data_IF_134839536655
#
_entry.id   IF_134839536655
#
_cell.length_a   1.000
_cell.length_b   1.000
_cell.length_c   1.000
_cell.angle_alpha   90.00
_cell.angle_beta   90.00
_cell.angle_gamma   90.00
#
_symmetry.space_group_name_H-M   'P 1'
#
loop_
_entity.id
_entity.type
_entity.pdbx_description
1 polymer ?
#
# COMPACT_ATOMS: atom_id res chain seq x y z
N UNK A 1 26.85 34.55 -12.62
CA UNK A 1 26.21 33.45 -11.69
C UNK A 1 27.06 33.38 -10.38
N UNK A 2 26.88 33.65 -9.44
CA UNK A 2 27.80 33.33 -8.00
C UNK A 2 27.86 31.92 -7.95
N UNK A 3 29.22 31.50 -7.79
CA UNK A 3 29.33 29.96 -7.69
C UNK A 3 29.05 29.31 -6.28
N UNK A 4 28.74 30.44 -5.24
CA UNK A 4 28.92 29.72 -4.00
C UNK A 4 27.86 30.11 -2.82
N UNK A 5 26.01 29.87 -3.56
CA UNK A 5 25.30 29.83 -2.94
C UNK A 5 25.22 28.60 -2.46
N UNK A 6 25.35 28.83 -0.68
CA UNK A 6 25.22 27.15 -0.08
C UNK A 6 24.13 26.42 -0.60
N UNK A 7 24.22 25.13 -1.42
CA UNK A 7 22.81 24.54 -1.58
C UNK A 7 21.69 24.64 -0.13
N UNK A 8 20.31 24.95 -0.55
CA UNK A 8 19.46 25.23 0.38
C UNK A 8 19.54 23.41 0.74
N UNK A 9 19.11 23.00 1.75
CA UNK A 9 19.01 21.54 1.90
C UNK A 9 17.85 20.87 1.90
N UNK A 10 17.06 21.92 1.51
CA UNK A 10 15.87 21.15 0.67
C UNK A 10 15.50 20.93 -0.79
N UNK A 11 16.80 21.99 -1.63
CA UNK A 11 16.67 21.24 -2.93
C UNK A 11 17.70 20.02 -2.81
N UNK A 12 18.81 19.81 -2.06
CA UNK A 12 19.53 18.51 -2.09
C UNK A 12 18.49 17.50 -1.82
N UNK A 13 17.43 17.28 -1.11
CA UNK A 13 16.54 16.22 -0.57
C UNK A 13 15.76 15.85 -1.93
N UNK A 14 14.86 17.09 -2.63
CA UNK A 14 14.49 17.22 -4.08
C UNK A 14 15.44 16.63 -5.46
N UNK A 15 16.86 16.92 -5.24
CA UNK A 15 17.53 16.56 -6.34
C UNK A 15 17.28 14.94 -6.72
N UNK A 16 16.91 14.77 -8.12
CA UNK A 16 16.78 13.13 -8.29
C UNK A 16 18.08 12.68 -8.45
N UNK A 17 18.40 11.54 -8.04
CA UNK A 17 19.77 10.72 -7.94
C UNK A 17 20.25 10.38 -9.06
N UNK A 18 21.24 10.77 -9.15
CA UNK A 18 22.22 10.05 -10.02
C UNK A 18 22.01 9.15 -11.09
N UNK A 19 22.43 9.01 -12.35
CA UNK A 19 22.07 7.38 -12.41
C UNK A 19 22.71 6.16 -12.19
N UNK A 20 24.40 7.03 -11.62
CA UNK A 20 25.45 6.13 -10.25
C UNK A 20 24.58 5.43 -9.65
N UNK A 21 24.04 6.77 -8.38
CA UNK A 21 23.50 6.93 -7.36
C UNK A 21 22.39 5.90 -6.72
N UNK A 22 21.62 5.94 -8.14
CA UNK A 22 20.70 5.23 -8.47
C UNK A 22 20.68 3.62 -8.62
N UNK A 23 21.85 3.37 -9.58
CA UNK A 23 21.95 2.13 -9.77
C UNK A 23 23.05 1.32 -8.38
N UNK A 24 23.90 2.25 -7.52
CA UNK A 24 24.50 1.35 -6.24
C UNK A 24 22.98 1.43 -5.21
N UNK A 25 22.19 2.45 -5.09
CA UNK A 25 21.22 1.96 -4.60
C UNK A 25 20.34 0.50 -4.62
N UNK A 26 20.08 0.22 -6.00
CA UNK A 26 19.44 -0.88 -6.56
C UNK A 26 20.26 -2.22 -6.54
N UNK A 27 21.71 -2.11 -6.54
CA UNK A 27 23.00 -3.13 -6.59
C UNK A 27 23.01 -3.48 -4.74
N UNK A 28 22.68 -2.19 -3.92
CA UNK A 28 22.67 -3.01 -2.53
C UNK A 28 21.56 -3.48 -2.25
N UNK A 29 20.30 -2.87 -2.79
CA UNK A 29 18.80 -3.79 -2.75
C UNK A 29 19.12 -4.89 -3.11
N UNK A 30 19.55 -5.45 -3.93
CA UNK A 30 19.65 -6.78 -4.53
C UNK A 30 20.13 -7.53 -3.75
N UNK A 31 21.88 -6.48 -3.97
CA UNK A 31 22.41 -7.94 -2.92
C UNK A 31 21.97 -8.12 -1.14
N UNK A 32 21.28 -7.00 -0.60
CA UNK A 32 20.97 -7.42 0.65
C UNK A 32 19.96 -8.38 0.54
N UNK A 33 18.83 -7.99 -0.33
CA UNK A 33 17.67 -9.21 -0.59
C UNK A 33 17.99 -10.48 -1.34
N UNK A 34 19.52 -10.91 -1.26
CA UNK A 34 19.58 -12.46 -1.01
C UNK A 34 19.47 -13.48 -0.69
N UNK A 35 17.73 -13.15 0.10
CA UNK A 35 16.78 -14.35 1.04
C UNK A 35 15.91 -14.86 -0.33
N UNK A 36 16.00 -16.09 -0.19
CA UNK A 36 15.67 -17.53 -0.93
C UNK A 36 13.97 -17.52 -0.84
N UNK A 37 13.30 -16.19 -0.68
CA UNK A 37 12.17 -16.73 -0.08
C UNK A 37 11.86 -16.36 1.38
N UNK A 38 11.03 -15.66 1.69
CA UNK A 38 10.05 -15.80 3.41
C UNK A 38 9.82 -17.23 4.00
N UNK A 39 10.89 -17.32 5.04
CA UNK A 39 11.13 -18.84 5.68
C UNK A 39 9.97 -18.14 6.93
N UNK A 40 8.47 -18.69 6.55
CA UNK A 40 7.85 -18.15 7.87
C UNK A 40 8.29 -19.79 9.00
N UNK A 41 8.65 -19.03 10.03
CA UNK A 41 8.98 -19.83 11.31
C UNK A 41 7.71 -19.97 12.06
N UNK A 42 7.15 -21.29 11.80
CA UNK A 42 5.88 -21.41 12.58
C UNK A 42 6.42 -21.60 14.49
N UNK A 43 5.90 -20.55 14.69
CA UNK A 43 5.68 -21.01 16.15
C UNK A 43 3.78 -21.16 16.95
N UNK A 44 3.88 -21.88 17.81
CA UNK A 44 2.68 -22.90 18.49
C UNK A 44 1.45 -21.66 18.44
N UNK A 45 1.73 -20.44 18.47
CA UNK A 45 0.64 -19.49 18.70
C UNK A 45 0.40 -18.86 17.11
N UNK A 46 -0.45 -19.90 16.63
CA UNK A 46 -1.49 -19.08 15.21
C UNK A 46 -2.34 -18.32 15.73
N UNK A 47 -3.06 -17.47 15.03
CA UNK A 47 -4.48 -17.11 14.42
C UNK A 47 -5.14 -18.19 14.15
N UNK A 48 -6.60 -18.22 14.26
CA UNK A 48 -7.08 -19.38 13.36
C UNK A 48 -8.78 -19.09 12.68
N UNK A 49 -8.88 -19.71 11.34
CA UNK A 49 -9.77 -19.05 10.56
C UNK A 49 -10.89 -18.84 11.78
N UNK A 50 -11.17 -19.45 12.76
CA UNK A 50 -12.85 -19.54 13.22
C UNK A 50 -12.62 -17.91 14.08
N UNK A 51 -11.40 -17.54 14.87
CA UNK A 51 -11.32 -16.54 15.31
C UNK A 51 -11.58 -15.81 14.27
N UNK A 52 -10.90 -15.25 13.30
CA UNK A 52 -11.31 -14.63 12.02
C UNK A 52 -12.68 -14.31 12.03
N UNK A 53 -13.67 -15.45 11.34
CA UNK A 53 -15.01 -15.33 11.31
C UNK A 53 -15.63 -15.20 12.74
N UNK A 54 -14.85 -15.65 13.75
CA UNK A 54 -16.01 -15.39 14.78
C UNK A 54 -16.02 -13.57 15.36
N UNK A 55 -14.81 -12.85 14.91
CA UNK A 55 -14.76 -11.42 15.01
C UNK A 55 -15.28 -10.85 14.15
N UNK A 56 -15.16 -11.09 13.06
CA UNK A 56 -15.96 -10.21 11.68
C UNK A 56 -17.67 -10.57 11.80
N UNK A 57 -18.00 -11.72 12.33
CA UNK A 57 -19.93 -11.68 12.71
C UNK A 57 -20.13 -10.70 13.53
N UNK A 58 -18.99 -10.66 14.93
CA UNK A 58 -19.76 -9.96 15.78
C UNK A 58 -19.33 -8.41 15.62
N UNK A 59 -18.31 -7.99 14.18
CA UNK A 59 -18.52 -6.45 14.25
C UNK A 59 -19.91 -5.94 13.30
N UNK A 60 -20.23 -7.10 12.24
CA UNK A 60 -20.99 -7.00 11.70
C UNK A 60 -22.55 -6.95 12.74
N UNK A 61 -22.63 -7.76 13.93
CA UNK A 61 -24.18 -8.18 14.82
C UNK A 61 -23.72 -6.49 15.43
N UNK A 62 -22.54 -5.86 15.41
CA UNK A 62 -22.41 -4.26 15.99
C UNK A 62 -22.87 -3.17 15.35
N UNK A 63 -23.27 -3.34 13.77
CA UNK A 63 -23.13 -2.54 12.56
C UNK A 63 -22.57 -1.93 12.17
N UNK A 64 -21.29 -2.77 12.90
CA UNK A 64 -19.93 -1.89 12.10
C UNK A 64 -19.79 -2.61 10.83
N UNK A 65 -20.55 -2.08 9.58
CA UNK A 65 -20.63 -2.86 8.28
C UNK A 65 -18.89 -2.28 8.21
N UNK A 66 -18.44 -2.74 6.66
CA UNK A 66 -17.54 -2.32 5.97
C UNK A 66 -18.58 -1.89 4.79
N UNK A 67 -18.84 -0.58 4.26
CA UNK A 67 -19.52 0.36 3.44
C UNK A 67 -18.60 0.08 2.47
N UNK A 68 -18.81 -0.97 1.41
CA UNK A 68 -18.39 -0.37 0.59
C UNK A 68 -18.49 1.04 0.13
N UNK A 69 -18.17 1.92 -0.44
CA UNK A 69 -17.93 2.75 -1.23
C UNK A 69 -17.77 2.00 -2.71
N UNK A 70 -18.93 2.19 -3.42
CA UNK A 70 -19.48 2.07 -4.50
C UNK A 70 -18.20 3.43 -5.38
N UNK A 71 -16.53 2.73 -4.97
CA UNK A 71 -15.88 2.70 -5.96
C UNK A 71 -16.29 2.44 -7.41
N UNK A 72 -16.43 3.11 -8.09
CA UNK A 72 -17.04 2.92 -9.76
C UNK A 72 -15.69 2.08 -10.38
N UNK A 73 -15.83 0.43 -10.33
CA UNK A 73 -15.30 -0.35 -10.99
C UNK A 73 -16.08 -0.34 -12.33
N UNK A 74 -15.98 0.65 -12.65
CA UNK A 74 -15.95 0.77 -14.59
C UNK A 74 -14.47 0.66 -14.87
N UNK A 75 -14.23 -0.06 -15.61
CA UNK A 75 -12.73 -0.45 -16.13
C UNK A 75 -11.52 -0.59 -15.23
N UNK A 76 -11.52 -2.14 -14.85
CA UNK A 76 -10.47 -3.17 -15.01
C UNK A 76 -10.58 -4.34 -15.24
N UNK A 77 -10.71 -4.89 -16.73
CA UNK A 77 -10.76 -5.76 -17.28
C UNK A 77 -9.62 -6.48 -17.14
N UNK A 78 -9.97 -7.44 -16.02
CA UNK A 78 -8.70 -8.65 -15.90
C UNK A 78 -8.56 -9.50 -17.27
N UNK A 79 -7.27 -9.16 -17.88
CA UNK A 79 -7.09 -10.38 -19.04
C UNK A 79 -7.50 -11.52 -18.68
N UNK A 80 -7.80 -12.31 -19.87
CA UNK A 80 -8.43 -13.80 -20.01
C UNK A 80 -7.16 -14.59 -19.56
N UNK A 81 -7.75 -15.63 -18.89
CA UNK A 81 -7.47 -16.79 -19.21
C UNK A 81 -7.93 -17.80 -19.45
N UNK A 82 -7.65 -18.27 -20.76
CA UNK A 82 -8.42 -19.20 -21.24
C UNK A 82 -7.91 -20.54 -20.25
N UNK A 83 -9.09 -21.25 -20.00
CA UNK A 83 -9.53 -22.59 -20.81
C UNK A 83 -10.97 -23.24 -20.18
N UNK A 84 -11.40 -24.52 -20.94
CA UNK A 84 -12.35 -25.77 -21.07
C UNK A 84 -13.51 -25.80 -20.54
N UNK A 85 -14.88 -25.65 -21.80
CA UNK A 85 -16.07 -25.54 -21.37
C UNK A 85 -16.52 -27.28 -20.74
N UNK A 86 -16.67 -27.13 -19.81
CA UNK A 86 -18.23 -29.01 -19.84
C UNK A 86 -19.88 -28.03 -20.33
N UNK A 87 -20.34 -28.20 -21.14
CA UNK A 87 -21.66 -28.37 -21.69
C UNK A 87 -22.94 -28.86 -20.03
N UNK A 88 -23.67 -28.52 -19.84
CA UNK A 88 -24.77 -28.43 -19.28
C UNK A 88 -25.92 -28.04 -19.50
N UNK A 89 -26.91 -28.84 -20.53
CA UNK A 89 -28.15 -28.20 -21.28
C UNK A 89 -29.50 -28.37 -20.02
N UNK A 90 -29.93 -26.95 -20.22
CA UNK A 90 -30.52 -26.88 -19.26
C UNK A 90 -31.76 -25.47 -19.96
N UNK A 91 -32.39 -25.13 -20.74
CA UNK A 91 -33.45 -24.13 -20.46
C UNK A 91 -34.11 -23.87 -19.69
N UNK A 92 -34.32 -22.13 -19.04
CA UNK A 92 -34.94 -21.24 -18.21
C UNK A 92 -34.59 -20.15 -18.91
N UNK A 93 -35.58 -19.52 -19.62
CA UNK A 93 -35.29 -17.60 -20.31
C UNK A 93 -35.87 -16.64 -19.09
N UNK A 94 -35.16 -16.19 -18.37
CA UNK A 94 -35.60 -14.89 -17.73
C UNK A 94 -34.58 -13.60 -17.17
N UNK A 95 -34.61 -12.83 -17.85
CA UNK A 95 -34.27 -11.66 -17.42
C UNK A 95 -32.59 -11.44 -15.99
N UNK A 96 -32.08 -10.16 -16.76
CA UNK A 96 -31.45 -9.81 -15.56
C UNK A 96 -31.72 -9.39 -14.04
N UNK A 97 -31.37 -10.36 -13.43
CA UNK A 97 -31.66 -9.76 -12.23
C UNK A 97 -30.63 -9.42 -11.57
N UNK A 98 -30.81 -7.35 -10.87
CA UNK A 98 -30.26 -7.26 -9.89
C UNK A 98 -29.89 -7.82 -8.51
N UNK A 99 -28.59 -7.85 -7.85
CA UNK A 99 -28.04 -9.02 -6.80
C UNK A 99 -29.37 -8.17 -5.50
N UNK A 100 -30.11 -9.11 -5.54
CA UNK A 100 -31.10 -9.32 -4.11
C UNK A 100 -30.12 -9.72 -3.43
N UNK A 101 -29.87 -8.91 -2.01
CA UNK A 101 -29.43 -8.65 -0.71
C UNK A 101 -30.17 -10.04 -0.16
N UNK A 102 -29.39 -10.97 -0.13
CA UNK A 102 -29.72 -12.21 0.66
C UNK A 102 -29.68 -11.57 2.05
N UNK A 103 -30.44 -12.07 2.57
CA UNK A 103 -31.24 -11.50 4.07
C UNK A 103 -29.97 -12.64 4.97
N UNK A 104 -28.72 -12.08 5.61
CA UNK A 104 -27.76 -12.92 5.88
C UNK A 104 -28.39 -13.53 6.84
N UNK A 105 -27.95 -15.06 7.08
CA UNK A 105 -28.47 -15.70 8.50
C UNK A 105 -27.59 -15.07 9.64
N UNK A 106 -28.53 -14.63 10.59
CA UNK A 106 -28.14 -14.06 11.95
C UNK A 106 -27.78 -15.80 12.95
N UNK A 107 -26.24 -15.50 12.93
CA UNK A 107 -26.37 -16.53 14.10
C UNK A 107 -26.58 -16.07 15.67
N UNK A 108 -26.42 -17.04 16.35
CA UNK A 108 -26.80 -16.67 18.01
C UNK A 108 -25.59 -16.50 18.29
N UNK A 109 -25.48 -15.09 19.13
CA UNK A 109 -24.09 -14.48 20.06
C UNK A 109 -23.52 -15.91 20.27
N UNK A 110 -23.96 -16.91 21.32
CA UNK A 110 -23.19 -17.68 22.05
C UNK A 110 -22.12 -18.46 20.52
N UNK A 111 -22.82 -18.52 19.69
CA UNK A 111 -21.55 -19.42 18.62
C UNK A 111 -20.54 -18.65 18.05
N UNK A 112 -21.43 -17.09 17.75
CA UNK A 112 -20.39 -16.17 17.24
C UNK A 112 -19.24 -16.27 18.80
N UNK A 113 -19.29 -15.90 20.01
CA UNK A 113 -18.31 -16.22 20.70
C UNK A 113 -17.65 -16.94 21.16
N UNK A 114 -18.07 -17.93 20.72
CA UNK A 114 -17.74 -19.24 20.72
C UNK A 114 -16.50 -19.64 19.72
N UNK A 115 -16.47 -19.00 18.73
CA UNK A 115 -15.90 -18.77 17.42
C UNK A 115 -14.65 -17.72 17.71
N UNK A 116 -15.00 -16.77 18.18
CA UNK A 116 -14.24 -15.51 18.60
C UNK A 116 -13.15 -15.84 19.84
N UNK A 117 -13.86 -16.77 20.90
CA UNK A 117 -12.49 -17.48 21.77
C UNK A 117 -11.85 -18.65 21.31
N UNK A 118 -12.22 -19.14 19.94
CA UNK A 118 -11.78 -20.19 20.16
C UNK A 118 -12.17 -21.82 20.78
N UNK A 119 -13.16 -21.84 21.23
CA UNK A 119 -14.08 -22.51 21.89
C UNK A 119 -15.02 -23.48 20.61
N UNK A 120 -15.12 -23.18 19.83
CA UNK A 120 -16.05 -23.60 18.62
C UNK A 120 -14.40 -23.85 17.45
N UNK A 121 -14.29 -25.19 16.92
CA UNK A 121 -13.53 -25.47 16.24
C UNK A 121 -14.08 -25.67 14.94
N UNK A 122 -13.79 -25.47 13.72
CA UNK A 122 -13.96 -25.83 12.33
C UNK A 122 -12.66 -27.02 11.93
N UNK A 123 -13.79 -27.76 10.76
CA UNK A 123 -13.25 -28.80 10.59
C UNK A 123 -12.09 -28.40 9.55
N UNK A 124 -11.18 -28.72 9.86
CA UNK A 124 -9.61 -28.57 8.52
C UNK A 124 -9.12 -27.25 8.57
N UNK A 125 -9.32 -26.44 10.10
CA UNK A 125 -9.25 -25.43 9.94
C UNK A 125 -7.60 -25.38 10.44
N UNK A 126 -7.26 -26.45 11.43
CA UNK A 126 -5.49 -26.59 11.34
C UNK A 126 -4.81 -26.27 9.84
N UNK A 127 -5.34 -26.66 8.74
CA UNK A 127 -4.81 -26.47 7.70
C UNK A 127 -4.52 -24.87 7.01
N UNK A 128 -5.21 -23.93 7.29
CA UNK A 128 -5.16 -22.63 7.59
C UNK A 128 -4.78 -21.80 8.49
N UNK A 129 -3.43 -22.45 9.22
CA UNK A 129 -3.04 -21.30 10.04
C UNK A 129 -2.63 -19.93 9.90
N UNK A 130 -3.21 -18.74 10.83
CA UNK A 130 -2.85 -17.62 10.70
C UNK A 130 -1.84 -17.19 11.66
N UNK A 131 -1.01 -15.96 10.72
CA UNK A 131 -0.55 -15.16 12.31
C UNK A 131 -0.82 -14.61 13.30
N UNK A 132 -0.16 -14.85 14.73
CA UNK A 132 -1.12 -14.44 16.21
C UNK A 132 -1.16 -12.65 15.60
N UNK A 133 -2.41 -12.31 16.67
CA UNK A 133 -2.68 -10.68 16.79
C UNK A 133 -1.44 -10.19 18.22
N UNK A 134 -0.63 -9.44 17.58
CA UNK A 134 0.12 -9.59 18.00
C UNK A 134 -0.31 -6.91 18.56
N UNK A 135 -0.35 -6.56 19.69
CA UNK A 135 -1.16 -5.07 19.43
C UNK A 135 0.34 -4.56 19.67
N UNK A 136 0.21 -3.03 19.14
CA UNK A 136 1.08 -1.94 19.23
C UNK A 136 2.18 -1.74 20.58
N UNK A 137 3.16 -1.71 20.50
CA UNK A 137 4.20 -1.29 21.33
C UNK A 137 3.89 -0.47 22.33
N UNK A 138 2.96 0.95 22.08
CA UNK A 138 2.39 2.10 22.05
C UNK A 138 1.10 1.81 23.21
N UNK A 139 0.77 0.63 22.77
CA UNK A 139 -0.85 0.49 22.85
C UNK A 139 -1.33 1.22 22.68
N UNK A 140 -1.67 1.52 21.60
CA UNK A 140 -2.63 2.80 20.39
C UNK A 140 -4.01 2.05 20.42
N UNK A 141 -4.34 0.43 20.63
CA UNK A 141 -5.59 0.32 20.70
C UNK A 141 -5.83 -0.05 18.95
N UNK A 142 -5.31 0.37 17.77
CA UNK A 142 -5.62 0.75 16.55
C UNK A 142 -4.61 -0.29 15.75
N UNK A 143 -3.07 -0.33 16.05
CA UNK A 143 -2.55 -0.92 15.07
C UNK A 143 -2.41 -2.45 15.69
N UNK A 144 -1.94 -3.63 14.85
CA UNK A 144 -1.90 -4.84 14.99
C UNK A 144 -1.10 -5.35 14.18
N UNK A 145 -0.29 -6.68 14.74
CA UNK A 145 1.12 -7.13 14.05
C UNK A 145 0.82 -8.60 13.84
N UNK A 146 1.17 -9.19 12.45
CA UNK A 146 0.85 -10.60 12.44
C UNK A 146 2.30 -11.24 13.78
N UNK A 147 3.22 -10.36 14.03
CA UNK A 147 4.37 -10.91 15.39
C UNK A 147 4.96 -9.86 15.89
N UNK A 148 5.90 -10.27 17.21
CA UNK A 148 6.36 -9.34 17.88
C UNK A 148 7.68 -8.11 16.98
N UNK A 149 8.08 -9.21 16.27
CA UNK A 149 8.98 -8.53 14.98
C UNK A 149 8.43 -7.57 14.50
N UNK A 150 7.51 -7.66 13.96
CA UNK A 150 6.71 -6.84 12.76
C UNK A 150 6.50 -5.87 13.56
N UNK A 151 5.54 -5.83 15.05
CA UNK A 151 5.56 -4.64 15.65
C UNK A 151 6.97 -3.96 15.89
N UNK A 152 8.02 -4.31 16.24
CA UNK A 152 9.39 -3.73 16.71
C UNK A 152 9.89 -3.46 15.57
N UNK A 153 9.66 -3.70 14.18
CA UNK A 153 9.76 -3.43 12.65
C UNK A 153 9.67 -1.94 12.80
N UNK A 154 8.11 -1.68 12.81
CA UNK A 154 7.10 -1.04 12.83
C UNK A 154 7.31 0.50 13.28
N UNK A 155 7.66 -0.23 14.94
CA UNK A 155 7.81 0.88 15.84
C UNK A 155 9.37 1.22 15.58
N UNK A 156 10.00 1.10 15.36
CA UNK A 156 11.51 1.48 15.07
C UNK A 156 11.53 2.15 13.64
N UNK A 157 10.87 1.89 12.80
CA UNK A 157 10.49 2.43 11.67
C UNK A 157 9.71 3.71 11.49
N UNK A 158 9.12 3.55 11.95
CA UNK A 158 7.92 5.14 12.02
C UNK A 158 6.80 5.19 12.75
N UNK A 159 6.25 4.13 13.42
CA UNK A 159 5.04 4.24 14.22
C UNK A 159 5.61 4.69 15.85
N UNK A 160 6.19 4.67 16.05
CA UNK A 160 6.59 5.38 17.26
C UNK A 160 6.43 7.15 17.57
N UNK A 161 6.69 7.67 16.34
CA UNK A 161 6.38 8.74 16.52
C UNK A 161 4.73 9.20 16.09
N UNK A 162 4.11 8.14 15.06
CA UNK A 162 2.78 8.51 15.12
C UNK A 162 1.46 7.34 15.52
N UNK A 163 1.79 7.07 16.71
CA UNK A 163 1.00 6.25 18.02
C UNK A 163 0.64 7.16 18.60
N UNK A 164 -0.58 6.82 18.82
CA UNK A 164 -1.96 7.48 19.60
C UNK A 164 -2.20 7.34 21.00
N UNK A 165 -1.16 6.25 21.27
CA UNK A 165 -0.76 5.48 22.47
C UNK A 165 -0.12 6.07 23.46
N UNK A 166 -0.19 5.25 25.00
CA UNK A 166 0.49 6.04 26.02
C UNK A 166 2.29 5.88 25.89
N UNK A 167 2.66 5.40 25.18
CA UNK A 167 4.60 5.04 24.48
C UNK A 167 4.83 6.23 23.89
N UNK A 168 3.99 7.19 23.20
CA UNK A 168 4.33 7.46 21.94
C UNK A 168 5.46 8.02 21.61
N UNK A 169 6.11 8.37 20.83
CA UNK A 169 7.28 9.23 20.81
C UNK A 169 6.99 10.60 19.93
N UNK A 170 5.61 11.06 19.62
CA UNK A 170 4.99 12.06 19.50
C UNK A 170 5.61 13.01 20.33
N UNK A 171 5.78 14.45 19.85
CA UNK A 171 5.73 15.86 20.66
C UNK A 171 4.18 16.42 21.21
N UNK A 172 3.37 15.70 20.44
CA UNK A 172 2.07 16.12 21.17
C UNK A 172 1.01 15.04 20.43
N UNK A 173 -0.08 14.07 21.21
CA UNK A 173 -0.44 12.84 20.96
C UNK A 173 -2.19 13.81 20.37
N UNK A 174 -2.16 15.11 21.19
CA UNK A 174 -3.59 15.84 20.75
C UNK A 174 -3.38 16.50 19.33
N UNK A 175 -2.40 16.89 19.05
CA UNK A 175 -2.00 17.57 17.38
C UNK A 175 -2.02 16.30 16.14
N UNK A 176 -1.27 15.21 17.31
CA UNK A 176 -1.66 13.98 16.55
C UNK A 176 -2.76 13.54 15.72
N UNK A 177 -3.87 13.12 17.04
CA UNK A 177 -5.21 12.99 16.60
C UNK A 177 -5.80 13.95 15.56
N UNK A 178 -4.97 15.32 15.71
CA UNK A 178 -6.45 16.35 15.14
C UNK A 178 -5.78 16.01 13.42
N UNK A 179 -4.44 15.66 13.30
CA UNK A 179 -3.16 15.53 12.18
C UNK A 179 -4.50 14.42 11.61
N UNK A 180 -4.41 13.14 12.58
CA UNK A 180 -5.15 11.78 11.82
C UNK A 180 -6.77 11.86 11.41
N UNK A 181 -7.56 12.71 11.98
CA UNK A 181 -8.94 13.07 11.51
C UNK A 181 -8.75 13.56 10.53
N UNK A 182 -8.29 14.84 10.51
CA UNK A 182 -7.68 15.62 9.05
C UNK A 182 -7.83 15.05 8.12
N UNK A 183 -6.77 13.53 8.02
CA UNK A 183 -6.55 13.07 6.75
C UNK A 183 -7.37 12.21 6.76
N UNK A 184 -7.88 11.32 7.77
CA UNK A 184 -9.33 10.74 7.14
C UNK A 184 -10.80 11.52 6.30
N UNK A 185 -10.48 12.64 7.31
CA UNK A 185 -12.12 13.67 6.42
C UNK A 185 -11.49 14.08 4.91
N UNK A 186 -10.17 13.93 4.68
CA UNK A 186 -9.61 15.02 3.66
C UNK A 186 -9.07 14.17 2.13
N UNK A 187 -7.92 13.48 2.36
CA UNK A 187 -7.13 12.65 1.67
C UNK A 187 -5.99 11.24 2.75
N UNK A 188 -6.36 10.27 2.89
CA UNK A 188 -5.38 9.40 3.57
C UNK A 188 -4.22 9.50 2.89
N UNK A 189 -3.78 9.90 1.79
CA UNK A 189 -2.39 10.47 1.50
C UNK A 189 -1.50 10.52 3.05
N UNK A 190 -2.41 11.55 3.03
CA UNK A 190 -1.35 12.44 4.33
C UNK A 190 -0.85 11.09 5.12
N UNK A 191 -1.58 10.14 5.52
CA UNK A 191 -1.18 9.17 6.72
C UNK A 191 0.55 8.97 6.03
N UNK A 192 0.23 8.51 4.53
CA UNK A 192 1.50 8.21 3.81
C UNK A 192 2.53 8.92 3.99
N UNK A 193 2.31 10.39 3.50
CA UNK A 193 3.25 11.20 3.60
C UNK A 193 3.54 11.29 5.59
N UNK A 194 3.16 11.07 6.11
CA UNK A 194 3.34 11.55 7.66
C UNK A 194 4.63 10.12 8.05
N UNK A 195 4.26 8.53 7.41
CA UNK A 195 5.15 7.82 7.67
C UNK A 195 6.59 7.78 7.08
N UNK A 196 6.58 8.70 5.67
CA UNK A 196 7.67 8.88 4.99
C UNK A 196 8.31 9.66 5.74
N UNK A 197 8.08 10.86 6.60
CA UNK A 197 8.73 12.08 7.24
C UNK A 197 9.24 11.01 8.71
N UNK A 198 7.82 10.66 9.37
CA UNK A 198 8.56 9.67 10.57
C UNK A 198 9.78 8.91 10.24
N UNK A 199 9.45 7.66 8.83
CA UNK A 199 10.89 7.11 8.45
C UNK A 199 11.82 7.84 8.37
N UNK A 200 11.91 8.91 7.56
CA UNK A 200 13.61 9.09 7.77
C UNK A 200 13.79 10.34 9.00
N UNK A 201 12.92 10.42 9.85
CA UNK A 201 13.53 10.90 11.16
C UNK A 201 13.87 10.30 12.16
N UNK A 202 13.57 8.98 12.17
CA UNK A 202 14.01 8.14 12.99
C UNK A 202 15.15 7.00 12.39
N UNK A 203 15.18 6.70 10.89
CA UNK A 203 16.60 7.07 10.49
C UNK A 203 17.36 7.81 10.48
N UNK A 204 17.23 8.86 10.56
CA UNK A 204 18.49 10.16 10.97
C UNK A 204 18.72 9.99 11.94
N UNK A 205 18.19 9.80 13.09
CA UNK A 205 18.55 9.83 14.85
C UNK A 205 19.05 8.43 15.02
N UNK A 206 18.64 7.66 14.10
CA UNK A 206 19.63 6.21 14.35
C UNK A 206 21.16 6.52 13.56
N UNK A 207 21.20 6.76 12.45
CA UNK A 207 22.40 7.53 11.85
C UNK A 207 23.66 8.03 13.12
N UNK A 208 22.75 9.20 13.28
CA UNK A 208 23.41 10.03 14.15
C UNK A 208 23.61 9.54 15.25
N UNK A 209 23.04 8.62 16.28
CA UNK A 209 23.52 8.25 17.27
C UNK A 209 24.83 6.68 17.17
N UNK A 210 24.74 6.41 15.86
CA UNK A 210 26.03 5.15 15.60
C UNK A 210 27.23 6.09 15.14
N UNK A 211 26.91 7.23 14.69
CA UNK A 211 28.12 8.27 14.12
C UNK A 211 28.68 8.54 15.42
N UNK A 212 27.69 9.29 16.59
CA UNK A 212 28.29 9.27 17.72
C UNK A 212 29.10 8.58 18.31
N UNK A 213 28.78 7.18 19.07
CA UNK A 213 29.10 6.08 19.08
C UNK A 213 31.01 5.74 18.33
N UNK A 214 30.63 5.84 17.08
CA UNK A 214 31.99 5.63 16.63
C UNK A 214 33.21 6.55 16.58
N UNK A 215 32.68 7.46 17.00
CA UNK A 215 33.37 8.50 17.00
C UNK A 215 34.00 8.52 18.81
N UNK A 216 33.52 8.25 19.80
CA UNK A 216 33.67 7.90 21.10
C UNK A 216 35.01 6.57 21.08
N UNK A 217 34.74 6.06 19.78
CA UNK A 217 35.35 4.68 20.12
C UNK A 217 36.88 5.04 18.97
N UNK A 218 36.90 6.01 17.96
CA UNK A 218 38.10 6.21 17.43
C UNK A 218 38.20 7.82 17.02
N UNK A 219 38.51 8.59 17.67
CA UNK A 219 39.02 10.11 17.16
C UNK A 219 39.17 10.98 16.16
N UNK A 220 39.58 9.61 15.13
CA UNK A 220 40.33 10.18 13.97
C UNK A 220 39.02 10.01 12.88
N UNK A 221 38.06 9.28 13.60
CA UNK A 221 36.99 9.37 12.26
C UNK A 221 35.69 10.49 12.54
N UNK A 222 35.95 11.17 11.47
CA UNK A 222 34.90 11.98 11.04
C UNK A 222 33.51 11.80 10.62
N UNK A 223 32.52 12.08 11.52
CA UNK A 223 31.21 11.63 11.43
C UNK A 223 30.63 12.57 10.42
N UNK A 224 28.95 12.14 10.48
CA UNK A 224 28.43 13.13 9.13
C UNK A 224 28.08 14.26 9.38
N UNK A 225 27.68 15.39 8.90
CA UNK A 225 26.83 16.63 8.96
C UNK A 225 25.98 16.38 9.06
N UNK A 226 24.85 17.16 9.55
CA UNK A 226 23.55 17.29 9.63
C UNK A 226 23.20 16.94 8.38
N UNK A 227 23.22 17.44 7.36
CA UNK A 227 22.96 17.26 5.93
C UNK A 227 23.18 16.33 5.49
N UNK A 228 24.16 15.28 5.55
CA UNK A 228 24.65 14.36 5.01
C UNK A 228 24.12 13.32 5.71
N UNK A 229 24.01 13.17 7.01
CA UNK A 229 23.23 12.38 7.56
C UNK A 229 21.91 12.25 7.28
N UNK A 230 21.13 13.54 7.01
CA UNK A 230 19.59 13.53 6.70
C UNK A 230 19.20 13.44 5.32
N UNK A 231 20.44 13.35 4.10
CA UNK A 231 20.58 13.15 2.84
C UNK A 231 20.50 11.72 2.73
N UNK A 232 21.30 10.69 3.67
CA UNK A 232 21.59 9.28 3.59
C UNK A 232 19.91 8.59 4.60
N UNK A 233 19.55 8.95 5.25
CA UNK A 233 18.46 9.13 5.68
C UNK A 233 16.72 9.00 5.03
N UNK A 234 17.21 10.43 3.82
CA UNK A 234 16.07 10.60 2.80
C UNK A 234 16.59 9.20 1.57
N UNK A 235 17.58 8.74 1.39
CA UNK A 235 17.80 8.29 0.47
C UNK A 235 17.05 7.31 0.03
N UNK A 236 16.26 5.99 0.62
CA UNK A 236 14.66 5.63 0.24
C UNK A 236 13.69 5.86 -0.66
N UNK A 237 13.55 7.32 0.01
CA UNK A 237 12.44 7.87 -0.49
C UNK A 237 12.71 8.86 -1.61
N UNK A 238 14.26 9.10 -1.69
CA UNK A 238 14.25 9.54 -3.35
C UNK A 238 14.77 9.11 -4.69
N UNK A 239 14.44 7.72 -4.70
CA UNK A 239 13.97 7.00 -5.76
C UNK A 239 12.24 7.27 -6.32
N UNK A 240 11.45 8.11 -6.10
CA UNK A 240 10.18 8.03 -6.67
C UNK A 240 10.14 9.24 -7.54
N UNK A 241 9.28 9.39 -8.13
CA UNK A 241 8.79 10.91 -8.63
C UNK A 241 8.87 11.80 -8.02
N UNK A 242 8.83 13.03 -7.84
CA UNK A 242 9.14 14.23 -7.34
C UNK A 242 8.49 15.90 -7.32
N UNK A 243 6.89 15.66 -8.33
CA UNK A 243 6.70 16.96 -8.82
C UNK A 243 5.49 17.26 -7.37
N UNK A 244 5.41 18.62 -6.90
CA UNK A 244 4.23 18.76 -5.90
C UNK A 244 3.07 18.39 -6.17
N UNK A 245 2.18 17.87 -5.35
CA UNK A 245 1.05 16.98 -5.69
C UNK A 245 0.09 18.00 -6.48
N UNK A 246 -0.29 19.62 -5.71
CA UNK A 246 -1.13 20.05 -6.36
C UNK A 246 -0.48 20.78 -7.62
N UNK A 247 0.67 20.40 -8.55
CA UNK A 247 0.95 20.49 -9.84
C UNK A 247 0.91 19.59 -10.85
N UNK A 248 0.34 18.48 -10.47
CA UNK A 248 0.44 17.24 -10.98
C UNK A 248 -1.01 16.46 -11.08
N UNK A 249 -1.81 16.71 -10.37
CA UNK A 249 -2.87 15.89 -9.73
C UNK A 249 -4.09 16.48 -10.90
N UNK A 250 -4.27 15.64 -11.74
CA UNK A 250 -5.87 15.96 -12.55
C UNK A 250 -6.10 16.65 -12.33
N UNK A 251 -7.10 17.37 -13.15
CA UNK A 251 -8.22 18.12 -12.73
C UNK A 251 -9.36 17.12 -13.04
N UNK A 252 -10.43 17.32 -11.67
CA UNK A 252 -11.91 16.50 -12.00
C UNK A 252 -12.57 17.15 -13.03
N UNK A 253 -13.50 16.06 -14.05
CA UNK A 253 -13.88 16.34 -15.20
C UNK A 253 -14.88 17.54 -15.10
N UNK A 254 -15.41 18.00 -13.74
CA UNK A 254 -15.97 18.91 -13.48
C UNK A 254 -15.55 20.66 -13.33
N UNK A 255 -14.31 20.47 -13.62
CA UNK A 255 -12.97 21.20 -12.84
C UNK A 255 -13.05 21.83 -14.91
N UNK A 256 -13.37 22.98 -15.35
CA UNK A 256 -13.22 23.89 -16.41
C UNK A 256 -11.73 24.47 -15.84
N UNK A 257 -11.19 24.86 -16.84
CA UNK A 257 -10.09 25.05 -17.65
C UNK A 257 -9.81 26.80 -16.93
N UNK A 258 -10.96 27.71 -16.72
CA UNK A 258 -10.55 28.90 -16.21
C UNK A 258 -10.47 28.51 -14.91
N UNK A 259 -10.94 27.50 -13.99
CA UNK A 259 -11.15 26.90 -12.75
C UNK A 259 -9.79 26.46 -12.17
N UNK A 260 -8.97 25.63 -13.19
CA UNK A 260 -7.95 25.20 -12.58
C UNK A 260 -6.82 26.12 -11.75
N UNK A 261 -6.48 27.18 -11.35
CA UNK A 261 -5.90 28.16 -10.72
C UNK A 261 -6.67 27.44 -9.09
N UNK A 262 -7.71 27.35 -9.29
CA UNK A 262 -8.36 27.71 -7.93
C UNK A 262 -8.24 26.49 -7.27
N UNK A 263 -8.33 25.69 -7.78
CA UNK A 263 -8.37 24.03 -7.87
C UNK A 263 -7.08 23.73 -7.10
N UNK A 264 -6.13 24.15 -7.89
CA UNK A 264 -4.62 23.76 -7.44
C UNK A 264 -4.26 24.67 -6.18
N UNK A 265 -4.87 25.72 -5.95
CA UNK A 265 -4.61 26.61 -4.87
C UNK A 265 -5.01 26.01 -3.32
N UNK A 266 -6.60 25.32 -3.77
CA UNK A 266 -7.49 23.92 -2.82
C UNK A 266 -6.71 23.40 -2.18
N UNK A 267 -5.86 22.72 -3.27
CA UNK A 267 -5.00 20.86 -2.98
C UNK A 267 -3.88 21.79 -2.24
N UNK A 268 -3.23 22.80 -2.72
CA UNK A 268 -1.76 23.45 -1.65
C UNK A 268 -2.21 23.31 -0.65
N UNK A 269 -3.61 24.43 -0.13
CA UNK A 269 -3.98 24.64 1.23
C UNK A 269 -4.50 22.98 1.87
N UNK A 270 -5.04 22.41 1.82
CA UNK A 270 -4.74 21.17 2.05
C UNK A 270 -3.42 20.33 2.66
N UNK A 271 -2.95 20.59 1.77
CA UNK A 271 -1.53 20.09 1.91
C UNK A 271 -0.83 21.26 3.21
N UNK A 272 -1.24 22.24 3.05
CA UNK A 272 -0.30 23.47 4.34
C UNK A 272 -1.02 23.01 5.52
N UNK A 273 -2.49 22.51 5.78
CA UNK A 273 -3.06 22.70 6.71
C UNK A 273 -2.46 21.08 7.65
N UNK A 274 -2.64 20.20 6.45
CA UNK A 274 -2.25 19.00 7.03
C UNK A 274 -0.55 19.03 7.46
N UNK A 275 -0.05 19.39 7.12
CA UNK A 275 1.55 19.34 7.61
C UNK A 275 1.75 20.36 8.74
N UNK A 276 0.98 21.16 8.60
CA UNK A 276 0.99 22.34 10.36
C UNK A 276 0.87 21.42 11.38
N UNK A 277 -0.44 20.56 11.49
CA UNK A 277 -0.62 19.74 12.07
C UNK A 277 0.24 19.01 12.49
N UNK A 278 0.74 17.51 11.16
CA UNK A 278 2.11 17.00 11.75
C UNK A 278 3.54 17.50 12.34
N UNK A 279 3.25 18.76 11.58
CA UNK A 279 4.90 19.49 12.69
C UNK A 279 4.22 19.40 14.08
N UNK A 280 3.09 19.98 14.14
CA UNK A 280 2.73 20.31 15.71
C UNK A 280 2.85 18.63 16.49
N UNK A 281 2.30 17.78 15.73
CA UNK A 281 2.52 16.68 16.37
C UNK A 281 4.11 16.16 16.61
N UNK A 282 4.76 16.04 15.49
CA UNK A 282 6.06 15.54 14.89
C UNK A 282 7.52 16.03 15.01
N UNK A 283 7.68 17.30 14.95
CA UNK A 283 8.82 18.20 15.07
C UNK A 283 9.92 17.76 15.56
N UNK A 284 11.20 17.53 14.47
CA UNK A 284 12.39 17.92 14.88
C UNK A 284 13.38 18.40 14.39
N UNK A 285 13.89 19.14 14.93
CA UNK A 285 14.68 20.52 14.68
C UNK A 285 15.83 19.81 13.74
N UNK A 286 16.46 19.01 14.24
CA UNK A 286 17.86 18.33 12.81
C UNK A 286 17.13 18.19 11.57
N UNK A 287 15.88 18.11 11.71
CA UNK A 287 15.12 17.63 10.48
C UNK A 287 13.98 18.20 10.11
N UNK A 288 14.01 19.66 10.37
CA UNK A 288 13.17 20.67 10.17
C UNK A 288 13.03 21.28 8.34
N UNK A 289 13.91 20.75 7.24
CA UNK A 289 13.79 21.04 5.78
C UNK A 289 12.68 19.72 5.39
N UNK A 290 12.44 18.66 6.34
CA UNK A 290 11.12 17.75 6.07
C UNK A 290 10.04 18.25 6.18
N UNK A 291 9.45 19.31 7.19
CA UNK A 291 8.62 20.12 7.30
C UNK A 291 8.56 21.85 6.75
N UNK A 292 8.81 21.37 5.25
CA UNK A 292 8.90 22.35 4.45
C UNK A 292 7.71 22.49 3.85
N UNK A 293 6.53 22.74 3.09
CA UNK A 293 5.53 22.67 2.10
C UNK A 293 6.11 22.53 0.86
N UNK A 294 7.43 22.30 0.54
CA UNK A 294 7.74 22.03 -0.55
C UNK A 294 8.02 20.91 -0.48
N UNK A 295 9.07 19.81 0.44
CA UNK A 295 9.10 18.38 0.70
C UNK A 295 7.64 17.85 0.43
N UNK A 296 6.89 18.27 1.55
CA UNK A 296 5.86 17.65 1.96
C UNK A 296 5.00 17.71 0.44
N UNK A 297 4.75 18.28 -0.29
CA UNK A 297 4.03 18.24 -1.51
C UNK A 297 4.67 17.24 -2.38
N UNK A 298 6.07 17.18 -2.21
CA UNK A 298 6.55 16.14 -3.31
C UNK A 298 6.65 14.76 -2.84
N UNK A 299 6.52 14.57 -1.32
CA UNK A 299 5.94 13.07 -1.05
C UNK A 299 4.58 12.56 -1.16
N UNK A 300 3.81 14.01 -1.13
CA UNK A 300 2.43 13.50 -1.69
C UNK A 300 2.10 13.33 -3.09
N UNK A 301 2.93 14.22 -3.86
CA UNK A 301 2.92 14.28 -5.41
C UNK A 301 3.24 12.46 -5.66
N UNK A 302 4.67 12.14 -4.99
CA UNK A 302 5.27 10.76 -5.04
C UNK A 302 4.29 9.70 -5.33
N UNK A 303 3.41 9.16 -3.89
CA UNK A 303 2.85 8.61 -3.44
C UNK A 303 1.66 8.41 -4.55
N UNK A 304 1.07 9.52 -4.68
CA UNK A 304 -0.56 9.77 -5.37
C UNK A 304 -0.19 8.74 -7.21
N UNK A 305 0.95 9.64 -7.60
CA UNK A 305 1.43 9.16 -9.20
C UNK A 305 2.29 7.52 -9.06
N UNK A 306 2.15 7.10 -7.83
CA UNK A 306 3.37 5.60 -8.00
C UNK A 306 3.08 4.93 -7.14
N UNK A 307 1.87 4.70 -6.83
CA UNK A 307 1.54 3.67 -5.52
C UNK A 307 0.64 2.38 -6.66
N UNK A 308 0.90 1.16 -6.39
CA UNK A 308 0.63 0.03 -6.84
C UNK A 308 -0.91 -0.41 -6.19
N UNK A 309 -1.84 -1.03 -6.82
CA UNK A 309 -2.40 -1.71 -5.94
C UNK A 309 -2.15 -3.08 -5.32
N UNK A 310 -2.23 -3.19 -4.08
CA UNK A 310 -2.31 -4.98 -3.50
C UNK A 310 -3.42 -5.31 -2.67
N UNK A 311 -3.58 -5.99 -3.45
CA UNK A 311 -4.55 -7.06 -2.84
C UNK A 311 -4.47 -8.30 -1.86
N UNK A 312 -4.36 -8.71 -1.01
CA UNK A 312 -3.82 -9.84 -0.49
C UNK A 312 -5.17 -10.79 -0.17
N UNK A 313 -5.68 -11.81 -0.73
CA UNK A 313 -6.68 -12.55 -0.29
C UNK A 313 -7.28 -13.00 0.70
N UNK A 314 -8.37 -13.07 0.85
CA UNK A 314 -8.78 -13.58 2.15
C UNK A 314 -8.31 -14.95 2.68
N UNK A 315 -7.88 -15.47 3.86
CA UNK A 315 -7.45 -16.85 4.41
C UNK A 315 -8.81 -17.47 4.83
N UNK A 316 -9.90 -16.88 4.64
CA UNK A 316 -11.16 -17.51 4.81
C UNK A 316 -12.10 -18.06 3.71
N UNK A 317 -11.77 -17.44 2.56
CA UNK A 317 -12.02 -17.51 0.60
C UNK A 317 -10.80 -19.07 0.87
N UNK A 318 -9.88 -19.10 1.44
CA UNK A 318 -8.73 -20.17 1.01
C UNK A 318 -9.45 -21.65 1.71
N UNK A 319 -10.29 -21.13 3.09
CA UNK A 319 -10.71 -22.34 3.76
C UNK A 319 -11.66 -22.43 3.11
N UNK A 320 -12.71 -21.79 2.55
CA UNK A 320 -14.16 -22.57 1.71
C UNK A 320 -13.78 -23.23 0.52
N UNK A 321 -13.59 -22.38 -0.19
CA UNK A 321 -12.18 -23.12 -1.33
C UNK A 321 -11.95 -24.68 -0.96
N UNK A 322 -11.03 -24.45 -0.15
CA UNK A 322 -10.34 -26.21 0.13
C UNK A 322 -11.40 -27.14 0.54
N UNK A 323 -12.85 -26.92 1.09
CA UNK A 323 -14.19 -27.37 1.35
C UNK A 323 -14.51 -27.77 0.09
N UNK A 324 -14.73 -26.82 -0.79
CA UNK A 324 -15.50 -27.14 -1.91
C UNK A 324 -14.60 -28.13 -3.20
N UNK A 325 -13.28 -28.25 -2.61
CA UNK A 325 -12.37 -29.13 -3.50
C UNK A 325 -12.54 -30.42 -3.11
N UNK A 326 -13.06 -30.64 -1.69
CA UNK A 326 -13.00 -31.95 -0.91
C UNK A 326 -14.08 -32.95 -1.78
N UNK A 327 -13.49 -34.38 -1.58
CA UNK A 327 -14.48 -35.48 -2.15
C UNK A 327 -15.68 -35.85 -1.76
N UNK A 328 -16.53 -36.33 -2.29
CA UNK A 328 -17.74 -36.21 -2.19
C UNK A 328 -18.37 -35.85 -0.84
N UNK A 329 -18.08 -37.44 -0.45
CA UNK A 329 -17.64 -38.26 1.21
C UNK A 329 -17.71 -37.17 1.84
N UNK A 330 -16.40 -36.58 2.20
CA UNK A 330 -15.95 -35.87 3.40
C UNK A 330 -16.40 -34.48 2.65
N UNK A 331 -16.88 -33.53 1.93
CA UNK A 331 -17.62 -32.12 1.48
C UNK A 331 -18.86 -32.20 1.73
N UNK A 332 -19.65 -33.07 1.91
CA UNK A 332 -21.01 -33.22 2.21
C UNK A 332 -21.02 -32.91 3.84
N UNK A 333 -20.33 -33.83 4.25
CA UNK A 333 -20.32 -33.86 6.06
C UNK A 333 -19.74 -32.55 6.92
N UNK A 334 -18.54 -32.00 6.01
CA UNK A 334 -18.24 -30.95 6.16
C UNK A 334 -18.66 -29.29 5.59
N UNK A 335 -19.23 -29.28 4.47
CA UNK A 335 -20.60 -28.37 4.45
C UNK A 335 -21.71 -28.24 5.45
N UNK A 336 -22.47 -29.30 5.77
CA UNK A 336 -23.65 -29.28 6.84
C UNK A 336 -22.90 -28.85 7.75
N UNK A 337 -21.83 -28.88 8.26
CA UNK A 337 -21.07 -28.62 10.02
C UNK A 337 -20.66 -26.88 9.62
N UNK A 338 -20.20 -26.38 8.37
CA UNK A 338 -20.18 -25.09 8.29
C UNK A 338 -21.02 -24.06 7.73
N UNK A 339 -22.72 -24.96 7.18
CA UNK A 339 -23.06 -24.18 6.29
C UNK A 339 -24.03 -22.49 6.64
N UNK A 340 -24.28 -22.85 7.92
CA UNK A 340 -24.97 -21.54 9.24
C UNK A 340 -23.71 -20.52 8.76
N UNK A 341 -22.44 -20.78 9.04
CA UNK A 341 -21.41 -20.03 8.71
C UNK A 341 -21.45 -19.46 7.56
N UNK A 342 -20.63 -19.70 6.78
CA UNK A 342 -21.11 -19.66 5.82
C UNK A 342 -22.12 -18.99 4.76
N UNK A 343 -23.32 -19.06 5.12
CA UNK A 343 -24.96 -18.68 5.38
C UNK A 343 -24.44 -17.38 5.69
N UNK A 344 -24.19 -17.03 6.64
CA UNK A 344 -24.08 -16.14 7.58
C UNK A 344 -22.85 -14.79 7.09
N UNK A 345 -21.83 -15.28 7.15
CA UNK A 345 -21.06 -14.75 5.85
C UNK A 345 -21.47 -13.65 4.65
N UNK A 346 -22.12 -14.45 3.94
CA UNK A 346 -22.49 -14.54 2.81
C UNK A 346 -21.50 -14.25 1.72
N UNK A 347 -21.22 -12.97 1.06
CA UNK A 347 -20.11 -12.82 -0.12
C UNK A 347 -18.86 -12.03 0.78
N UNK A 348 -18.82 -11.72 2.23
CA UNK A 348 -18.22 -11.10 2.69
C UNK A 348 -16.95 -12.12 3.46
N UNK A 349 -17.01 -13.67 2.84
CA UNK A 349 -15.52 -14.62 3.42
C UNK A 349 -14.49 -14.55 2.19
N UNK A 350 -15.05 -13.85 0.65
CA UNK A 350 -13.98 -13.99 0.34
C UNK A 350 -13.26 -11.59 0.30
N UNK A 351 -14.27 -11.64 1.03
CA UNK A 351 -13.77 -10.08 1.11
C UNK A 351 -11.89 -9.91 1.17
N UNK A 352 -11.26 -9.40 0.23
CA UNK A 352 -10.02 -9.40 0.29
C UNK A 352 -9.26 -8.11 1.24
N UNK A 353 -8.24 -8.13 1.55
CA UNK A 353 -7.55 -6.92 2.40
C UNK A 353 -6.52 -6.45 1.29
N UNK A 354 -7.61 -5.01 0.72
CA UNK A 354 -7.41 -3.80 -0.22
C UNK A 354 -5.84 -3.23 0.41
N UNK A 355 -5.23 -2.41 -0.49
CA UNK A 355 -4.18 -1.41 0.10
C UNK A 355 -3.29 -1.06 -1.33
N UNK A 356 -2.46 -0.28 -0.99
CA UNK A 356 -1.50 0.42 -1.42
C UNK A 356 -0.15 0.70 -1.36
N UNK A 357 0.82 0.25 -2.39
CA UNK A 357 2.49 0.09 -2.03
C UNK A 357 3.18 0.96 -2.92
N UNK A 358 4.27 1.31 -2.69
CA UNK A 358 4.86 1.84 -3.05
C UNK A 358 6.02 1.23 -3.47
N UNK A 359 6.59 0.20 -4.60
CA UNK A 359 7.89 -0.13 -4.78
C UNK A 359 8.86 0.87 -5.68
N UNK A 360 9.95 1.20 -5.14
CA UNK A 360 11.19 1.64 -5.82
C UNK A 360 11.60 1.49 -7.27
N UNK A 361 11.57 0.03 -7.35
CA UNK A 361 11.82 -0.27 -8.91
C UNK A 361 10.67 -0.05 -9.92
N UNK A 362 9.72 -0.34 -9.57
CA UNK A 362 8.75 -0.09 -10.49
C UNK A 362 8.40 1.41 -10.93
N UNK A 363 8.29 2.18 -9.67
CA UNK A 363 8.16 3.44 -9.92
C UNK A 363 8.90 4.52 -10.66
N UNK A 364 10.17 3.49 -10.98
CA UNK A 364 11.43 4.18 -11.74
C UNK A 364 10.97 3.22 -13.62
N UNK A 365 10.21 2.56 -13.94
CA UNK A 365 9.83 1.90 -14.99
C UNK A 365 8.88 2.90 -15.68
N UNK A 366 9.44 3.24 -16.97
CA UNK A 366 8.49 4.11 -17.24
C UNK A 366 7.49 3.93 -18.55
N UNK A 367 6.52 4.53 -19.09
CA UNK A 367 5.19 3.70 -19.86
C UNK A 367 5.84 3.87 -21.20
N UNK A 368 5.28 2.46 -22.06
CA UNK A 368 4.54 2.26 -22.95
C UNK A 368 3.40 1.78 -24.15
N UNK A 369 3.17 2.48 -24.58
CA UNK A 369 2.08 1.66 -25.00
C UNK A 369 2.07 0.45 -26.34
N UNK A 370 3.43 -0.32 -26.18
CA UNK A 370 3.97 -1.09 -26.52
C UNK A 370 4.99 -1.28 -25.78
N UNK A 371 4.83 -1.81 -24.55
CA UNK A 371 6.08 -2.34 -23.33
C UNK A 371 6.52 -3.40 -23.91
N UNK A 372 8.13 -3.66 -23.05
CA UNK A 372 8.65 -4.95 -23.19
C UNK A 372 8.65 -5.51 -21.76
N UNK A 373 7.94 -4.94 -20.51
CA UNK A 373 7.71 -5.75 -19.47
C UNK A 373 6.52 -5.58 -19.03
N UNK A 374 5.85 -6.46 -18.21
CA UNK A 374 4.35 -6.19 -17.41
C UNK A 374 4.82 -6.34 -16.27
N UNK A 375 4.17 -5.21 -15.37
CA UNK A 375 3.62 -5.82 -13.62
C UNK A 375 2.93 -6.79 -13.71
N UNK A 376 3.20 -7.92 -13.30
CA UNK A 376 2.80 -9.32 -12.69
C UNK A 376 2.40 -9.81 -11.29
N UNK A 377 0.86 -10.10 -11.29
CA UNK A 377 0.36 -11.02 -9.76
C UNK A 377 -0.22 -12.08 -10.36
N UNK A 378 0.37 -13.03 -9.53
CA UNK A 378 0.05 -14.23 -9.74
C UNK A 378 -1.36 -14.22 -8.67
N UNK A 379 -2.44 -15.30 -9.00
CA UNK A 379 -2.93 -15.52 -7.85
C UNK A 379 -2.25 -16.32 -6.90
N UNK A 380 -1.24 -16.98 -6.94
CA UNK A 380 -0.76 -17.29 -5.34
C UNK A 380 0.19 -16.46 -5.09
N UNK A 381 0.27 -14.86 -5.50
CA UNK A 381 1.04 -14.04 -5.17
C UNK A 381 0.62 -12.81 -3.80
N UNK A 382 0.32 -13.91 -2.46
CA UNK A 382 -0.48 -13.71 -1.56
C UNK A 382 0.17 -12.67 -0.29
N UNK A 383 1.54 -12.23 -0.57
CA UNK A 383 2.66 -11.25 0.15
C UNK A 383 2.84 -10.03 0.17
N UNK A 384 1.99 -9.71 -0.95
CA UNK A 384 1.88 -8.50 -1.72
C UNK A 384 3.16 -8.06 -2.49
N UNK A 385 3.66 -8.76 -3.09
CA UNK A 385 5.21 -8.64 -3.94
C UNK A 385 4.40 -8.16 -5.16
N UNK A 386 5.27 -7.17 -5.77
CA UNK A 386 5.19 -7.51 -7.21
C UNK A 386 6.32 -7.90 -7.79
N UNK A 387 5.89 -8.39 -9.53
CA UNK A 387 6.87 -9.14 -10.15
C UNK A 387 6.53 -8.72 -11.39
N UNK A 388 8.02 -8.03 -11.80
CA UNK A 388 8.01 -7.55 -13.20
C UNK A 388 8.44 -8.73 -14.11
N UNK A 389 7.48 -8.40 -15.68
CA UNK A 389 7.80 -9.85 -16.08
C UNK A 389 8.31 -9.08 -17.89
N UNK A 390 9.19 -9.45 -18.40
CA UNK A 390 9.35 -9.69 -19.40
C UNK A 390 8.54 -9.84 -20.22
N UNK A 391 8.22 -9.22 -21.36
CA UNK A 391 7.34 -9.75 -22.38
C UNK A 391 7.89 -10.17 -23.99
N UNK A 392 9.39 -9.87 -24.05
CA UNK A 392 10.06 -10.01 -25.18
C UNK A 392 11.54 -9.95 -24.55
N UNK A 393 12.40 -10.28 -25.15
CA UNK A 393 13.73 -10.27 -24.95
C UNK A 393 14.20 -8.47 -24.93
N UNK A 394 15.10 -8.91 -24.26
CA UNK A 394 15.54 -7.31 -23.55
C UNK A 394 16.98 -7.28 -23.30
N UNK A 395 17.60 -6.17 -24.80
CA UNK A 395 18.60 -5.99 -25.08
C UNK A 395 19.33 -5.08 -23.81
N UNK A 396 20.77 -5.52 -23.73
CA UNK A 396 21.34 -4.73 -22.59
C UNK A 396 21.90 -3.66 -22.95
N UNK A 397 20.89 -2.67 -22.06
CA UNK A 397 20.86 -1.03 -22.55
C UNK A 397 19.81 -0.63 -23.29
N UNK A 398 19.01 -1.20 -23.34
CA UNK A 398 17.30 -1.50 -23.49
C UNK A 398 16.23 -0.58 -22.57
N UNK A 399 15.65 0.15 -22.65
CA UNK A 399 14.72 0.80 -21.21
C UNK A 399 13.84 -0.54 -21.21
N UNK A 400 13.94 -0.46 -20.05
CA UNK A 400 12.14 -1.56 -19.37
C UNK A 400 11.17 -0.93 -19.15
N UNK A 401 10.25 -0.73 -20.32
CA UNK A 401 8.75 -0.03 -20.03
C UNK A 401 7.86 -0.93 -19.36
N UNK A 402 6.55 -0.24 -18.73
CA UNK A 402 5.54 -1.36 -18.66
C UNK A 402 4.18 -0.53 -19.15
N UNK A 403 3.39 -0.49 -19.33
CA UNK A 403 1.85 -0.05 -19.56
C UNK A 403 1.37 0.39 -17.81
N UNK A 404 0.95 1.95 -18.26
CA UNK A 404 0.19 2.05 -17.17
C UNK A 404 -1.48 2.19 -16.81
N UNK A 405 -1.38 2.06 -18.63
CA UNK A 405 -3.10 2.11 -18.82
C UNK A 405 -3.37 1.18 -20.28
N UNK A 406 -4.77 1.23 -20.30
CA UNK A 406 -4.92 -0.46 -21.32
C UNK A 406 -4.49 -0.14 -22.59
N UNK A 407 -3.59 -0.90 -23.10
CA UNK A 407 -2.76 -0.38 -24.44
C UNK A 407 -4.39 -0.98 -25.65
N UNK A 408 -5.02 -1.68 -25.45
CA UNK A 408 -6.16 -1.64 -26.22
C UNK A 408 -7.21 -0.67 -26.30
N UNK A 409 -7.25 0.63 -25.40
CA UNK A 409 -7.85 1.47 -26.00
C UNK A 409 -7.69 3.02 -27.32
N UNK A 410 -7.98 3.46 -27.66
CA UNK A 410 -7.94 4.42 -28.63
C UNK A 410 -6.93 5.40 -28.30
N UNK A 411 -6.02 5.80 -29.38
CA UNK A 411 -5.13 6.70 -28.85
C UNK A 411 -5.56 7.82 -28.35
N UNK A 412 -7.11 8.51 -28.14
CA UNK A 412 -7.16 9.64 -27.51
C UNK A 412 -7.51 8.90 -26.28
N UNK A 413 -8.14 8.15 -26.28
CA UNK A 413 -8.34 7.71 -24.21
C UNK A 413 -7.06 7.36 -24.03
N UNK A 414 -5.73 6.90 -24.62
CA UNK A 414 -4.91 6.43 -24.21
C UNK A 414 -3.90 7.44 -23.45
N UNK A 415 -4.19 8.61 -24.42
CA UNK A 415 -3.52 10.11 -23.99
C UNK A 415 -3.64 10.72 -22.93
N UNK A 416 -5.68 10.60 -23.05
CA UNK A 416 -6.89 11.02 -21.75
C UNK A 416 -6.33 10.50 -20.56
N UNK A 417 -5.76 9.27 -20.44
CA UNK A 417 -5.66 8.43 -19.09
C UNK A 417 -4.27 8.86 -18.43
N UNK A 418 -3.03 9.36 -19.87
CA UNK A 418 -1.76 9.34 -19.40
C UNK A 418 -1.78 10.70 -18.99
N UNK A 419 -2.96 12.03 -19.32
CA UNK A 419 -2.65 13.01 -19.02
C UNK A 419 -2.58 12.96 -17.33
N UNK A 420 -3.23 12.21 -16.27
CA UNK A 420 -3.38 12.25 -15.12
C UNK A 420 -1.67 11.90 -14.31
N UNK A 421 -0.94 11.47 -15.21
CA UNK A 421 0.56 11.25 -15.21
C UNK A 421 1.30 12.27 -15.62
N UNK A 422 1.04 13.45 -16.07
CA UNK A 422 1.53 14.54 -16.36
C UNK A 422 2.73 14.36 -17.01
N UNK A 423 2.24 13.84 -18.73
CA UNK A 423 2.77 13.61 -19.83
C UNK A 423 2.01 12.99 -21.06
N UNK A 424 2.66 13.28 -21.75
CA UNK A 424 1.99 12.71 -23.40
C UNK A 424 3.37 11.12 -23.59
N UNK A 425 2.21 10.75 -24.04
CA UNK A 425 3.04 9.33 -25.13
C UNK A 425 2.95 9.87 -26.27
N UNK A 426 4.68 9.07 -26.48
CA UNK A 426 5.25 9.08 -27.67
C UNK A 426 5.82 8.01 -28.23
N UNK A 427 5.46 7.15 -27.57
CA UNK A 427 6.20 5.46 -28.19
C UNK A 427 5.62 5.02 -29.40
N UNK A 428 6.25 4.44 -30.05
CA UNK A 428 5.95 3.85 -31.42
C UNK A 428 4.63 3.97 -32.11
N UNK A 429 3.54 3.21 -30.99
CA UNK A 429 1.98 2.77 -30.91
C UNK A 429 1.83 3.84 -31.30
N UNK A 430 1.87 5.08 -30.17
CA UNK A 430 1.33 6.68 -30.56
C UNK A 430 1.57 6.97 -31.81
N UNK A 431 2.85 6.86 -32.25
CA UNK A 431 3.49 7.85 -33.09
C UNK A 431 3.32 7.26 -34.58
N UNK A 432 2.57 6.30 -34.56
CA UNK A 432 1.80 5.57 -35.96
C UNK A 432 0.56 5.36 -35.84
N UNK A 433 -0.16 5.75 -34.82
CA UNK A 433 -2.02 6.06 -34.82
C UNK A 433 -1.99 7.43 -35.47
N UNK A 434 -0.93 8.49 -35.07
CA UNK A 434 -1.01 9.97 -35.38
C UNK A 434 -1.31 10.48 -36.67
N UNK A 435 -0.49 9.28 -37.44
CA UNK A 435 -0.46 9.76 -39.23
C UNK A 435 -1.48 9.04 -39.78
#
# INVERSE_FOLDING_TARGET
MDPLSPIHPISTLLAPPSSLQAQEYFDELISKRRNPGIKVKQNEAFGKVEIQIGRKLYLQQLGVSVNHSECDMEDMYYSDGEDYSYEENGEDSGACSSSHLRKKVELPKGVVESLMHGDLKLPYSDRFPLPPTVPCIGSCGEAYYCSKSCAQADWESCHSLLCTGEKSESVSREALVEFIEHANETNDIFIVAAKAISYTILRYRKLKATSLEEQRKDKNVSGFTVPAALSEAWKPISMGHKRRWWDCIALPVDVESSGENAFRMQMRNLASTSLELLKAAIFDNDCEPLFSLEIYGHIVGMFELNNLDLVVASPVEDYFLYINDLPSSEKKETEEMTRLIFEALGDDYSVSCEGSAFFPLQSCLNHSCCPNAKAFKRDEDKDGQATILALKPICKGEEITISYVDEDLTLEERQASLADYGFRCTCPKCLAEET
#
